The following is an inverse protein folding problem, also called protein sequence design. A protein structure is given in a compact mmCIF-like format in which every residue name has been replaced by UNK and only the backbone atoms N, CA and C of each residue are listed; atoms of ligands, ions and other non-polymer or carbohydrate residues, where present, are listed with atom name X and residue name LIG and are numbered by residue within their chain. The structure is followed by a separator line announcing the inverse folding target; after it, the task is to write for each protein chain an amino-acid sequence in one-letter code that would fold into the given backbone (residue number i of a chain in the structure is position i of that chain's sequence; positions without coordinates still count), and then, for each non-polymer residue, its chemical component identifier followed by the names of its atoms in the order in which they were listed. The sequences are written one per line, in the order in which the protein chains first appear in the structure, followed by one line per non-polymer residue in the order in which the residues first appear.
data_IF_009301188194
#
_entry.id   IF_009301188194
#
_cell.length_a   1.000
_cell.length_b   1.000
_cell.length_c   1.000
_cell.angle_alpha   90.00
_cell.angle_beta   90.00
_cell.angle_gamma   90.00
#
_symmetry.space_group_name_H-M   'P 1'
#
loop_
_entity.id
_entity.type
_entity.pdbx_description
1 polymer ?
#
# COMPACT_ATOMS: atom_id res chain seq x y z
N UNK A 1 11.87 16.29 48.32
CA UNK A 1 12.49 16.19 46.03
C UNK A 1 11.18 16.19 45.48
N UNK A 2 10.83 17.08 44.80
CA UNK A 2 9.80 16.75 43.87
C UNK A 2 9.89 15.95 42.87
N UNK A 3 9.11 15.13 42.25
CA UNK A 3 9.02 14.37 41.66
C UNK A 3 9.23 14.74 40.07
N UNK A 4 10.64 13.72 39.41
CA UNK A 4 10.98 14.02 38.22
C UNK A 4 10.22 14.51 37.25
N UNK A 5 9.58 15.53 36.82
CA UNK A 5 8.98 15.58 35.79
C UNK A 5 9.38 14.80 34.26
N UNK A 6 8.24 14.22 33.48
CA UNK A 6 8.54 13.67 32.19
C UNK A 6 9.07 14.48 30.98
N UNK A 7 9.78 14.04 30.23
CA UNK A 7 9.91 14.70 29.43
C UNK A 7 8.86 15.66 28.41
N UNK A 8 7.87 15.02 28.11
CA UNK A 8 6.28 14.77 27.65
C UNK A 8 5.97 16.99 28.63
N UNK A 9 6.73 16.54 29.48
CA UNK A 9 5.80 18.38 30.20
C UNK A 9 7.09 19.63 29.94
N UNK A 10 8.75 18.70 29.91
CA UNK A 10 9.31 20.05 29.71
C UNK A 10 9.12 20.33 27.92
N UNK A 11 8.53 19.46 27.00
CA UNK A 11 7.86 19.81 25.84
C UNK A 11 7.23 21.29 25.61
N UNK A 12 6.02 20.53 26.53
CA UNK A 12 4.81 21.33 26.52
C UNK A 12 4.98 23.18 27.03
N UNK A 13 6.11 22.91 28.54
CA UNK A 13 6.44 24.15 28.76
C UNK A 13 7.30 25.21 27.64
N UNK A 14 7.62 24.79 27.29
CA UNK A 14 8.49 25.10 25.84
C UNK A 14 8.05 25.59 25.05
N UNK A 15 6.79 24.84 24.18
CA UNK A 15 5.93 25.18 23.40
C UNK A 15 5.23 26.60 23.58
N UNK A 16 4.80 26.46 25.37
CA UNK A 16 3.84 27.57 25.93
C UNK A 16 4.98 28.98 25.78
N UNK A 17 6.31 28.77 26.37
CA UNK A 17 6.81 29.62 26.46
C UNK A 17 7.29 30.35 25.03
N UNK A 18 7.81 29.68 23.44
CA UNK A 18 7.38 30.19 22.51
C UNK A 18 6.29 31.07 22.11
N UNK A 19 4.91 30.74 22.10
CA UNK A 19 3.78 31.23 22.18
C UNK A 19 3.66 32.73 22.79
N UNK A 20 4.31 32.56 24.19
CA UNK A 20 4.16 33.95 24.79
C UNK A 20 5.01 34.97 24.28
N UNK A 21 6.29 34.85 23.86
CA UNK A 21 7.49 35.25 23.26
C UNK A 21 6.76 36.09 21.50
N UNK A 22 6.14 34.81 20.70
CA UNK A 22 5.77 35.55 19.91
C UNK A 22 4.28 36.49 19.74
N UNK A 23 3.83 36.65 21.37
CA UNK A 23 2.82 37.34 21.50
C UNK A 23 3.10 38.67 21.68
N UNK A 24 4.76 38.66 22.45
CA UNK A 24 5.13 40.72 22.55
C UNK A 24 5.83 40.57 21.64
N UNK A 25 5.98 40.53 20.71
CA UNK A 25 6.38 40.93 19.01
C UNK A 25 5.56 41.92 18.00
N UNK A 26 4.50 42.15 18.54
CA UNK A 26 3.04 43.08 17.67
C UNK A 26 2.31 44.22 18.20
N UNK A 27 3.13 45.21 18.20
CA UNK A 27 2.23 46.59 18.15
C UNK A 27 2.63 46.92 16.47
N UNK A 28 1.65 47.83 16.32
CA UNK A 28 1.65 48.22 14.79
C UNK A 28 2.07 49.56 14.68
N UNK A 29 2.78 50.31 13.61
CA UNK A 29 3.24 51.40 13.73
C UNK A 29 2.47 51.86 12.05
N UNK A 30 2.30 52.95 11.62
CA UNK A 30 1.33 53.89 11.04
C UNK A 30 2.57 54.51 9.70
N UNK A 31 1.33 54.68 8.71
CA UNK A 31 1.94 56.06 7.69
C UNK A 31 3.17 55.36 6.66
N UNK A 32 2.75 56.20 5.47
CA UNK A 32 2.06 56.85 4.39
C UNK A 32 2.59 56.55 2.94
N UNK A 33 1.51 56.66 2.19
CA UNK A 33 1.71 57.05 0.46
C UNK A 33 2.08 55.58 -0.84
N UNK A 34 2.04 55.91 -1.70
CA UNK A 34 1.06 56.17 -2.93
C UNK A 34 1.15 55.24 -3.99
N UNK A 35 0.31 55.31 -4.73
CA UNK A 35 -0.14 55.62 -6.21
C UNK A 35 -0.93 54.26 -7.06
N UNK A 36 -1.34 54.72 -7.63
CA UNK A 36 -2.76 54.40 -8.03
C UNK A 36 -2.90 53.90 -9.60
N UNK A 37 -3.00 52.46 -10.13
CA UNK A 37 -3.45 52.22 -11.52
C UNK A 37 -4.33 51.08 -10.60
N UNK A 38 -5.46 51.78 -12.18
CA UNK A 38 -7.32 51.01 -11.81
C UNK A 38 -7.03 50.27 -12.88
N UNK A 39 -7.16 48.87 -13.10
CA UNK A 39 -7.90 48.02 -14.61
C UNK A 39 -8.78 46.90 -14.11
N UNK A 40 -9.86 47.10 -14.16
CA UNK A 40 -10.76 45.93 -13.95
C UNK A 40 -11.27 45.27 -15.15
N UNK A 41 -11.52 43.76 -15.40
CA UNK A 41 -12.20 43.05 -16.52
C UNK A 41 -12.43 41.69 -15.72
N UNK A 42 -14.19 42.25 -15.41
CA UNK A 42 -15.06 40.77 -15.49
C UNK A 42 -14.47 39.35 -15.07
N UNK A 43 -15.59 38.87 -14.20
CA UNK A 43 -15.56 37.38 -14.36
C UNK A 43 -16.75 36.93 -14.97
N UNK A 44 -16.78 35.83 -15.71
CA UNK A 44 -17.67 34.87 -16.28
C UNK A 44 -17.80 33.65 -15.71
N UNK A 45 -19.03 33.05 -15.08
CA UNK A 45 -18.72 31.75 -14.32
C UNK A 45 -18.62 30.32 -15.81
N UNK A 46 -17.87 29.35 -15.95
CA UNK A 46 -17.83 28.30 -17.16
C UNK A 46 -17.94 27.48 -16.31
N UNK A 47 -19.38 26.54 -16.71
CA UNK A 47 -19.89 25.35 -16.23
C UNK A 47 -19.24 24.32 -16.51
N UNK A 48 -18.80 23.38 -15.82
CA UNK A 48 -18.32 22.17 -15.62
C UNK A 48 -19.17 21.10 -15.95
N UNK A 49 -18.83 20.54 -17.46
CA UNK A 49 -19.56 19.39 -17.77
C UNK A 49 -18.74 17.92 -17.50
N UNK A 50 -19.31 16.91 -16.85
CA UNK A 50 -19.33 16.39 -16.59
C UNK A 50 -19.67 14.71 -18.05
N UNK A 51 -18.53 13.97 -18.31
CA UNK A 51 -18.96 13.37 -19.17
C UNK A 51 -19.23 11.69 -18.17
N UNK A 52 -20.78 11.55 -18.77
CA UNK A 52 -21.55 10.35 -18.45
C UNK A 52 -20.69 8.71 -18.55
N UNK A 53 -20.34 8.11 -17.12
CA UNK A 53 -19.68 7.22 -17.30
C UNK A 53 -20.84 5.54 -17.61
N UNK A 54 -20.65 5.06 -18.68
CA UNK A 54 -20.52 3.65 -19.30
C UNK A 54 -20.90 3.10 -18.37
N UNK A 55 -22.04 1.93 -17.73
CA UNK A 55 -22.05 0.73 -16.89
C UNK A 55 -21.45 -0.15 -18.24
N UNK A 56 -20.26 -0.86 -17.26
CA UNK A 56 -19.79 -2.55 -17.76
C UNK A 56 -20.44 -3.41 -16.98
N UNK A 57 -21.32 -4.42 -17.97
CA UNK A 57 -21.74 -5.42 -17.62
C UNK A 57 -20.90 -6.73 -16.62
N UNK A 58 -20.94 -7.13 -15.85
CA UNK A 58 -20.30 -8.16 -15.37
C UNK A 58 -20.67 -9.34 -15.58
N UNK A 59 -20.03 -10.13 -16.15
CA UNK A 59 -20.79 -11.83 -16.56
C UNK A 59 -19.21 -12.40 -15.89
N UNK A 60 -19.86 -13.52 -16.18
CA UNK A 60 -18.80 -15.00 -15.28
C UNK A 60 -18.59 -15.21 -13.80
N UNK A 61 -19.28 -16.04 -13.25
CA UNK A 61 -18.77 -16.83 -12.73
C UNK A 61 -18.65 -18.06 -13.31
N UNK A 62 -17.68 -19.01 -12.71
CA UNK A 62 -18.14 -20.29 -12.59
C UNK A 62 -17.23 -20.53 -11.27
N UNK A 63 -17.96 -21.79 -10.20
CA UNK A 63 -17.30 -23.09 -9.68
C UNK A 63 -18.48 -23.73 -8.84
N UNK A 64 -19.14 -24.40 -9.32
CA UNK A 64 -19.65 -25.29 -8.26
C UNK A 64 -18.98 -26.52 -7.58
N UNK A 65 -18.58 -26.42 -6.67
CA UNK A 65 -18.69 -27.78 -6.19
C UNK A 65 -18.77 -28.40 -4.61
N UNK A 66 -19.92 -29.72 -5.00
CA UNK A 66 -20.85 -30.27 -3.92
C UNK A 66 -20.00 -30.99 -3.68
N UNK A 67 -20.78 -31.52 -2.22
CA UNK A 67 -20.47 -32.46 -1.67
C UNK A 67 -19.92 -32.15 0.33
N UNK A 68 -20.31 -33.10 1.33
CA UNK A 68 -21.68 -33.59 1.41
C UNK A 68 -22.40 -33.54 2.96
N UNK A 69 -23.62 -33.87 3.07
CA UNK A 69 -24.30 -33.22 4.74
C UNK A 69 -23.25 -34.16 5.48
N UNK A 70 -23.91 -33.80 6.93
CA UNK A 70 -24.57 -34.94 7.50
C UNK A 70 -25.76 -34.10 8.63
N UNK A 71 -26.68 -34.93 9.16
CA UNK A 71 -27.76 -34.81 9.55
C UNK A 71 -27.95 -34.67 11.88
N UNK A 72 -28.53 -33.99 11.53
CA UNK A 72 -29.42 -34.43 12.64
C UNK A 72 -30.73 -34.52 12.71
N UNK A 73 -31.76 -35.24 13.72
CA UNK A 73 -33.23 -35.28 13.70
C UNK A 73 -33.50 -35.43 14.77
N UNK A 74 -34.75 -35.62 15.87
CA UNK A 74 -36.11 -34.54 15.18
C UNK A 74 -36.47 -33.93 16.64
N UNK A 75 -38.09 -33.28 16.46
CA UNK A 75 -39.04 -32.98 17.51
C UNK A 75 -38.69 -31.04 17.48
N UNK A 76 -39.44 -30.31 17.82
CA UNK A 76 -41.09 -30.53 18.10
C UNK A 76 -42.11 -29.81 17.11
N UNK A 77 -43.13 -29.86 16.51
CA UNK A 77 -43.69 -29.02 16.06
C UNK A 77 -44.46 -27.65 16.90
N UNK A 78 -44.65 -26.77 16.26
CA UNK A 78 -45.63 -25.67 16.03
C UNK A 78 -46.46 -24.97 14.69
N UNK A 79 -47.88 -25.44 15.07
CA UNK A 79 -48.78 -25.30 13.78
C UNK A 79 -48.68 -23.94 12.78
N UNK A 80 -48.80 -24.10 11.90
CA UNK A 80 -49.28 -23.48 10.76
C UNK A 80 -49.98 -24.15 9.65
N UNK A 81 -51.27 -23.64 9.28
CA UNK A 81 -52.43 -24.02 9.09
C UNK A 81 -52.39 -25.19 7.62
N UNK A 82 -52.76 -26.26 8.49
CA UNK A 82 -53.13 -27.11 6.60
C UNK A 82 -53.99 -26.56 5.47
N UNK A 83 -53.22 -26.33 5.00
CA UNK A 83 -53.77 -25.98 3.26
C UNK A 83 -54.34 -27.28 3.01
N UNK A 84 -55.62 -27.49 2.63
CA UNK A 84 -56.31 -28.88 1.88
C UNK A 84 -55.96 -29.42 0.85
N UNK A 85 -55.50 -30.55 0.50
CA UNK A 85 -55.20 -31.17 -0.55
C UNK A 85 -55.95 -30.88 -1.76
N UNK A 86 -55.58 -30.71 -2.87
CA UNK A 86 -56.53 -30.43 -4.03
C UNK A 86 -57.22 -31.94 -4.50
N UNK A 87 -57.78 -32.47 -3.82
CA UNK A 87 -58.39 -33.31 -4.51
C UNK A 87 -59.27 -32.96 -5.97
N UNK A 88 -59.09 -34.10 -6.27
CA UNK A 88 -58.78 -34.58 -7.93
C UNK A 88 -60.36 -33.83 -8.68
N UNK A 89 -60.10 -32.79 -9.46
CA UNK A 89 -61.52 -32.19 -10.08
C UNK A 89 -60.77 -32.30 -11.12
N UNK A 90 -60.80 -32.57 -12.42
CA UNK A 90 -60.67 -32.81 -13.53
C UNK A 90 -60.97 -31.84 -14.42
N UNK A 91 -61.54 -30.52 -14.02
CA UNK A 91 -61.82 -29.34 -14.88
C UNK A 91 -60.77 -28.78 -15.19
N UNK A 92 -60.99 -28.00 -16.45
CA UNK A 92 -59.76 -27.00 -16.89
C UNK A 92 -59.99 -25.99 -16.01
N UNK A 93 -59.05 -25.20 -15.41
CA UNK A 93 -58.62 -24.43 -14.54
C UNK A 93 -59.24 -23.02 -15.83
N UNK A 94 -60.50 -22.23 -14.66
CA UNK A 94 -60.98 -21.07 -15.58
C UNK A 94 -59.64 -20.17 -15.83
N UNK A 95 -60.21 -19.22 -16.99
CA UNK A 95 -59.12 -18.12 -17.28
C UNK A 95 -58.62 -17.18 -15.88
N UNK A 96 -59.68 -16.99 -14.92
CA UNK A 96 -59.18 -16.09 -14.07
C UNK A 96 -58.30 -16.94 -12.99
N UNK A 97 -58.30 -18.16 -12.59
CA UNK A 97 -57.76 -18.73 -11.78
C UNK A 97 -56.33 -19.17 -12.26
N UNK A 98 -56.20 -19.16 -13.68
CA UNK A 98 -54.58 -19.10 -14.03
C UNK A 98 -54.34 -17.65 -14.32
N UNK A 99 -54.69 -16.65 -14.34
CA UNK A 99 -54.12 -15.28 -13.90
C UNK A 99 -54.10 -14.83 -12.72
N UNK A 100 -54.52 -15.54 -11.65
CA UNK A 100 -54.43 -15.44 -10.27
C UNK A 100 -53.15 -16.22 -10.01
N UNK A 101 -52.75 -17.51 -10.70
CA UNK A 101 -51.52 -18.30 -10.23
C UNK A 101 -50.22 -18.03 -10.52
N UNK A 102 -50.47 -17.08 -11.75
CA UNK A 102 -49.44 -16.29 -12.89
C UNK A 102 -49.37 -15.20 -12.10
N UNK A 103 -50.24 -14.22 -10.83
CA UNK A 103 -49.71 -13.28 -10.99
C UNK A 103 -49.16 -13.56 -9.26
N UNK A 104 -49.03 -14.48 -9.03
CA UNK A 104 -48.77 -15.00 -7.62
C UNK A 104 -47.59 -15.63 -7.96
N UNK A 105 -47.11 -16.05 -8.89
CA UNK A 105 -45.94 -16.73 -9.83
C UNK A 105 -45.07 -15.34 -10.03
N UNK A 106 -45.43 -14.46 -10.35
CA UNK A 106 -45.06 -13.12 -10.86
C UNK A 106 -44.70 -12.66 -9.64
N UNK A 107 -45.18 -12.52 -7.96
CA UNK A 107 -44.66 -12.09 -7.30
C UNK A 107 -44.09 -13.05 -6.33
N UNK A 108 -43.52 -14.43 -6.52
CA UNK A 108 -42.29 -15.06 -6.17
C UNK A 108 -41.27 -14.66 -6.86
N UNK A 109 -41.14 -14.92 -8.29
CA UNK A 109 -40.01 -14.05 -8.58
C UNK A 109 -39.64 -12.85 -8.49
N UNK A 110 -40.41 -12.01 -7.82
CA UNK A 110 -40.35 -10.75 -7.74
C UNK A 110 -39.95 -10.46 -6.10
N UNK A 111 -40.20 -11.34 -5.29
CA UNK A 111 -39.67 -11.95 -3.65
C UNK A 111 -38.25 -12.58 -3.95
N UNK A 112 -37.98 -13.21 -4.99
CA UNK A 112 -36.74 -13.64 -4.78
C UNK A 112 -35.62 -13.14 -5.60
N UNK A 113 -35.53 -12.49 -6.93
CA UNK A 113 -35.32 -11.47 -7.51
C UNK A 113 -34.76 -10.09 -6.30
N UNK A 114 -35.30 -9.80 -5.01
CA UNK A 114 -35.51 -8.61 -4.07
C UNK A 114 -34.36 -9.59 -3.01
N UNK A 115 -34.89 -10.80 -2.75
CA UNK A 115 -33.85 -11.80 -1.69
C UNK A 115 -32.46 -11.46 -1.84
N UNK A 116 -32.13 -11.87 -3.14
CA UNK A 116 -30.90 -12.28 -3.92
C UNK A 116 -30.41 -10.75 -3.91
N UNK A 117 -30.71 -9.69 -4.61
CA UNK A 117 -30.25 -7.90 -4.23
C UNK A 117 -29.62 -8.05 -2.77
N UNK A 118 -30.77 -8.38 -2.21
CA UNK A 118 -30.68 -7.57 -0.45
C UNK A 118 -28.89 -8.77 -0.10
N UNK A 119 -29.30 -10.00 -0.48
CA UNK A 119 -27.95 -10.94 -0.39
C UNK A 119 -26.78 -10.04 -0.89
N UNK A 120 -26.64 -10.19 -2.07
CA UNK A 120 -25.84 -9.44 -2.78
C UNK A 120 -25.32 -7.90 -2.50
N UNK A 121 -26.16 -7.27 -2.14
CA UNK A 121 -25.95 -5.89 -1.36
C UNK A 121 -25.27 -6.05 0.15
N UNK A 122 -26.14 -7.38 0.93
CA UNK A 122 -25.10 -7.46 2.22
C UNK A 122 -23.59 -7.59 1.88
N UNK A 123 -23.75 -8.48 1.40
CA UNK A 123 -22.29 -9.09 0.97
C UNK A 123 -21.23 -8.14 0.37
N UNK A 124 -21.51 -7.24 -0.50
CA UNK A 124 -20.91 -5.74 -0.83
C UNK A 124 -20.61 -4.78 0.46
N UNK A 125 -21.61 -4.90 1.53
CA UNK A 125 -21.37 -4.27 2.67
C UNK A 125 -20.58 -5.34 3.42
N UNK A 126 -20.51 -5.79 3.53
CA UNK A 126 -19.80 -6.96 4.38
C UNK A 126 -18.41 -7.03 3.98
N UNK A 127 -18.13 -6.82 2.44
CA UNK A 127 -16.72 -7.00 1.89
C UNK A 127 -16.01 -5.41 2.37
N UNK A 128 -16.67 -4.39 1.84
CA UNK A 128 -16.68 -3.29 2.51
C UNK A 128 -15.91 -3.04 3.55
N UNK A 129 -17.08 -3.08 4.77
CA UNK A 129 -16.70 -3.04 6.17
C UNK A 129 -15.32 -3.76 6.62
N UNK A 130 -15.44 -5.13 5.69
CA UNK A 130 -14.13 -5.89 6.43
C UNK A 130 -12.95 -5.32 5.71
N UNK A 131 -12.71 -4.86 4.47
CA UNK A 131 -11.93 -3.81 3.37
C UNK A 131 -11.41 -2.45 4.20
N UNK A 132 -12.46 -1.63 5.29
CA UNK A 132 -12.58 -0.88 5.76
C UNK A 132 -11.64 -0.74 7.43
N UNK A 133 -12.19 -2.33 7.91
CA UNK A 133 -11.53 -2.15 8.93
C UNK A 133 -9.99 -2.84 9.39
N UNK A 134 -9.57 -3.61 8.17
CA UNK A 134 -8.28 -3.96 7.92
C UNK A 134 -7.01 -2.48 7.42
N UNK A 135 -8.27 -1.86 6.94
CA UNK A 135 -7.18 -0.58 6.39
C UNK A 135 -7.13 0.61 7.57
N UNK A 136 -7.75 0.90 8.35
CA UNK A 136 -8.11 2.07 9.20
C UNK A 136 -6.90 2.08 10.33
N UNK A 137 -6.85 3.46 10.29
CA UNK A 137 -6.26 3.79 11.73
C UNK A 137 -6.61 3.62 13.09
N UNK A 138 -8.01 3.40 12.86
CA UNK A 138 -8.94 2.71 14.07
C UNK A 138 -8.97 1.68 14.53
N UNK A 139 -8.86 0.97 13.29
CA UNK A 139 -8.58 -0.60 13.72
C UNK A 139 -6.80 -1.40 14.27
N UNK A 140 -6.50 -0.65 14.14
CA UNK A 140 -4.68 -0.72 14.75
C UNK A 140 -4.79 0.36 16.43
N UNK A 141 -5.47 0.52 16.51
CA UNK A 141 -5.35 1.67 18.10
C UNK A 141 -6.59 0.38 18.52
N UNK A 142 -7.76 0.08 18.14
CA UNK A 142 -8.65 -0.48 19.07
C UNK A 142 -7.57 -2.02 19.45
N UNK A 143 -6.70 -2.75 18.42
CA UNK A 143 -6.26 -3.93 18.65
C UNK A 143 -4.86 -3.49 19.67
N UNK A 144 -4.48 -2.36 19.80
CA UNK A 144 -3.16 -1.70 20.96
C UNK A 144 -3.98 -1.91 22.02
N UNK A 145 -5.38 -1.18 22.03
CA UNK A 145 -6.27 -0.90 23.23
C UNK A 145 -6.55 -2.51 23.83
N UNK A 146 -7.20 -2.92 22.85
CA UNK A 146 -7.63 -4.86 23.41
C UNK A 146 -6.14 -5.39 23.92
N UNK A 147 -4.49 -5.06 23.33
CA UNK A 147 -3.23 -5.77 23.94
C UNK A 147 -3.27 -5.28 25.21
N UNK A 148 -3.27 -3.72 25.84
CA UNK A 148 -2.83 -3.35 26.71
C UNK A 148 -3.98 -3.44 27.65
N UNK A 149 -5.13 -3.69 26.98
CA UNK A 149 -6.31 -4.77 28.25
C UNK A 149 -5.94 -5.72 28.57
N UNK A 150 -5.85 -6.96 27.57
CA UNK A 150 -5.09 -7.92 27.61
C UNK A 150 -3.62 -8.21 28.35
N UNK A 151 -2.93 -7.02 28.24
CA UNK A 151 -1.65 -7.76 29.36
C UNK A 151 -1.54 -7.10 30.75
N UNK A 152 -3.04 -6.33 30.62
CA UNK A 152 -3.45 -5.43 32.28
C UNK A 152 -4.12 -6.52 33.02
N UNK A 153 -4.69 -7.20 32.30
CA UNK A 153 -5.67 -8.63 33.21
C UNK A 153 -4.39 -9.63 33.27
N UNK A 154 -3.85 -9.94 32.39
CA UNK A 154 -2.62 -11.10 32.44
C UNK A 154 -1.72 -10.54 33.65
N UNK A 155 -1.77 -9.26 33.64
CA UNK A 155 -0.42 -8.95 35.17
C UNK A 155 -1.45 -8.83 36.13
N UNK A 156 -2.72 -8.47 36.13
CA UNK A 156 -3.66 -8.95 37.58
C UNK A 156 -4.09 -9.96 37.88
N UNK A 157 -3.65 -11.19 36.88
CA UNK A 157 -4.06 -12.32 37.13
C UNK A 157 -2.41 -13.06 37.70
N UNK A 158 -1.56 -12.20 37.76
CA UNK A 158 -0.11 -13.25 37.83
C UNK A 158 0.61 -13.87 36.66
N UNK A 159 0.00 -13.85 35.74
CA UNK A 159 0.69 -14.68 34.66
C UNK A 159 1.66 -13.67 33.96
N UNK A 160 3.14 -14.86 33.65
CA UNK A 160 3.87 -14.10 32.80
C UNK A 160 3.21 -13.91 31.02
N UNK A 161 3.39 -12.29 31.18
CA UNK A 161 2.48 -12.07 29.40
C UNK A 161 3.27 -12.07 28.65
N UNK A 162 4.70 -12.19 28.74
CA UNK A 162 5.64 -12.87 27.35
C UNK A 162 5.10 -14.55 27.00
N UNK A 163 5.10 -15.08 28.25
CA UNK A 163 4.95 -17.02 28.18
C UNK A 163 3.29 -16.33 27.44
N UNK A 164 2.04 -15.81 27.87
CA UNK A 164 0.97 -15.96 27.11
C UNK A 164 1.17 -15.71 25.73
N UNK A 165 2.18 -14.35 25.31
CA UNK A 165 2.11 -14.14 23.95
C UNK A 165 2.91 -15.21 23.15
N UNK A 166 3.75 -15.72 23.64
CA UNK A 166 4.73 -16.75 23.10
C UNK A 166 4.12 -18.06 22.69
N UNK A 167 2.73 -18.53 23.53
CA UNK A 167 1.94 -19.67 23.02
C UNK A 167 1.22 -19.19 21.93
N UNK A 168 0.78 -17.90 21.30
CA UNK A 168 -0.01 -17.54 20.14
C UNK A 168 0.78 -17.41 19.14
N UNK A 169 1.96 -17.61 19.05
CA UNK A 169 3.28 -18.14 18.05
C UNK A 169 3.09 -18.95 17.50
N UNK A 170 2.83 -19.77 16.06
CA UNK A 170 3.32 -20.71 15.21
C UNK A 170 3.94 -21.27 14.71
N UNK A 171 4.78 -21.97 14.74
CA UNK A 171 5.78 -22.20 14.16
C UNK A 171 6.18 -21.83 12.61
N UNK A 172 5.05 -21.93 11.69
CA UNK A 172 5.48 -20.80 10.72
C UNK A 172 4.88 -19.66 10.56
N UNK A 173 4.27 -19.09 11.42
CA UNK A 173 4.79 -17.50 12.05
C UNK A 173 6.28 -16.67 12.12
N UNK A 174 6.70 -17.90 12.78
CA UNK A 174 8.33 -17.68 13.49
C UNK A 174 8.84 -17.99 12.16
N UNK A 175 8.67 -19.21 11.55
CA UNK A 175 9.54 -18.87 9.98
C UNK A 175 9.47 -17.74 9.19
N UNK A 176 8.17 -17.58 8.91
CA UNK A 176 8.22 -16.19 8.30
C UNK A 176 8.39 -15.33 8.76
N UNK A 177 8.72 -15.05 9.73
CA UNK A 177 9.29 -13.66 10.78
C UNK A 177 10.71 -13.72 9.98
N UNK A 178 11.63 -14.84 10.79
CA UNK A 178 12.83 -15.01 10.61
C UNK A 178 13.64 -14.86 9.11
N UNK A 179 12.73 -15.90 7.71
CA UNK A 179 12.50 -15.33 6.56
C UNK A 179 12.53 -13.77 5.90
N UNK A 180 11.81 -12.79 6.79
CA UNK A 180 11.83 -11.75 6.86
C UNK A 180 13.09 -10.71 6.94
N UNK A 181 13.51 -11.15 8.52
CA UNK A 181 14.75 -10.66 9.32
C UNK A 181 16.05 -11.08 8.05
N UNK A 182 15.76 -12.34 7.85
CA UNK A 182 17.05 -12.87 6.19
C UNK A 182 16.76 -11.89 5.57
N UNK A 183 15.66 -11.59 5.09
CA UNK A 183 15.71 -10.92 3.64
C UNK A 183 16.25 -9.38 3.83
N UNK A 184 16.05 -8.56 4.96
CA UNK A 184 16.74 -7.71 5.60
C UNK A 184 17.61 -7.68 5.57
N UNK A 185 18.12 -8.58 6.00
CA UNK A 185 19.81 -8.31 6.65
C UNK A 185 20.61 -8.61 5.21
N UNK A 186 20.38 -9.55 4.11
CA UNK A 186 20.44 -9.67 2.82
C UNK A 186 20.48 -8.03 1.93
N UNK A 187 19.71 -7.48 2.18
CA UNK A 187 19.03 -6.07 1.91
C UNK A 187 20.19 -5.08 2.24
N UNK A 188 20.51 -4.88 3.47
CA UNK A 188 21.74 -4.07 4.10
C UNK A 188 22.75 -4.11 3.34
N UNK A 189 23.29 -2.72 3.55
CA UNK A 189 24.55 -2.34 2.27
C UNK A 189 25.48 -2.76 3.55
N UNK A 190 26.17 -3.69 3.22
CA UNK A 190 27.08 -4.33 3.76
C UNK A 190 28.55 -3.14 3.79
N UNK A 191 28.70 -2.14 2.88
CA UNK A 191 29.47 -1.35 2.54
C UNK A 191 30.06 -1.27 1.06
N UNK A 192 30.97 -0.81 0.56
CA UNK A 192 31.61 -0.32 -0.24
C UNK A 192 32.31 -1.77 -0.94
N UNK A 193 31.69 -2.49 -1.20
CA UNK A 193 32.16 -3.80 -2.43
C UNK A 193 32.68 -3.71 -3.57
N UNK A 194 32.02 -4.51 -4.84
CA UNK A 194 32.64 -4.32 -6.27
C UNK A 194 31.22 -3.67 -6.80
N UNK A 195 31.81 -2.89 -7.65
CA UNK A 195 30.54 -2.26 -8.65
C UNK A 195 29.22 -3.06 -9.09
N UNK A 196 29.95 -4.13 -9.51
CA UNK A 196 28.95 -4.98 -10.41
C UNK A 196 27.84 -5.33 -8.61
N UNK A 197 28.33 -5.87 -7.67
CA UNK A 197 27.55 -6.44 -6.63
C UNK A 197 26.94 -4.37 -6.24
N UNK A 198 26.97 -3.61 -6.30
CA UNK A 198 26.34 -2.89 -6.17
C UNK A 198 25.46 -1.83 -7.15
N UNK A 199 25.74 -2.67 -8.58
CA UNK A 199 24.62 -2.51 -9.47
C UNK A 199 23.98 -3.66 -9.52
N UNK A 200 24.15 -4.58 -9.16
CA UNK A 200 22.60 -5.70 -9.02
C UNK A 200 21.95 -5.26 -7.86
N UNK A 201 22.27 -4.68 -6.69
CA UNK A 201 21.68 -4.18 -5.52
C UNK A 201 20.71 -3.30 -6.17
N UNK A 202 21.27 -2.33 -6.69
CA UNK A 202 20.29 -1.51 -7.92
C UNK A 202 19.58 -1.59 -8.36
N UNK A 203 19.78 -2.61 -8.95
CA UNK A 203 18.55 -3.25 -10.02
C UNK A 203 17.78 -4.24 -9.17
N UNK A 204 18.06 -4.92 -8.36
CA UNK A 204 17.13 -5.80 -7.44
C UNK A 204 16.11 -4.61 -6.74
N UNK A 205 16.63 -3.50 -6.24
CA UNK A 205 15.75 -2.48 -5.54
C UNK A 205 14.82 -2.03 -6.83
N UNK A 206 14.88 -1.28 -7.74
CA UNK A 206 14.37 -0.92 -9.43
C UNK A 206 13.44 -1.97 -9.53
N UNK A 207 13.71 -3.69 -9.55
CA UNK A 207 12.74 -4.43 -9.85
C UNK A 207 11.74 -4.64 -8.86
N UNK A 208 11.66 -4.52 -7.42
CA UNK A 208 10.92 -4.14 -6.03
C UNK A 208 10.12 -3.08 -6.30
N UNK A 209 10.23 -2.04 -6.92
CA UNK A 209 9.76 -0.62 -7.09
C UNK A 209 8.72 -1.19 -8.15
N UNK A 210 9.14 -2.01 -9.14
CA UNK A 210 8.62 -1.94 -10.78
C UNK A 210 7.21 -2.56 -10.28
N UNK A 211 5.40 -2.22 -10.81
CA UNK A 211 4.83 -2.51 -10.63
C UNK A 211 4.12 -2.80 -11.94
N UNK A 212 4.56 -4.04 -12.67
CA UNK A 212 3.30 -4.60 -13.74
C UNK A 212 2.00 -3.95 -14.04
N UNK A 213 1.30 -3.87 -14.84
CA UNK A 213 0.12 -3.29 -15.71
C UNK A 213 -0.12 -4.77 -16.46
N UNK A 214 -0.69 -6.07 -15.40
CA UNK A 214 -0.65 -6.72 -16.26
C UNK A 214 -1.80 -7.00 -17.15
N UNK A 215 -2.89 -6.03 -16.77
CA UNK A 215 -4.03 -6.09 -17.78
C UNK A 215 -3.82 -5.22 -19.37
N UNK A 216 -2.82 -4.30 -19.08
CA UNK A 216 -2.23 -4.06 -20.40
C UNK A 216 -1.43 -4.43 -21.11
N UNK A 217 -0.78 -5.68 -20.38
CA UNK A 217 -0.14 -6.51 -20.76
C UNK A 217 -0.59 -7.83 -21.79
N UNK A 218 -1.88 -7.86 -21.09
CA UNK A 218 -2.76 -9.15 -21.62
C UNK A 218 -3.18 -8.64 -23.29
N UNK A 219 -3.66 -7.63 -22.48
CA UNK A 219 -4.45 -6.62 -24.53
C UNK A 219 -3.63 -6.39 -25.60
N UNK A 220 -2.49 -6.28 -24.89
CA UNK A 220 -1.45 -6.03 -26.49
C UNK A 220 -0.77 -7.61 -26.77
N UNK A 221 -0.61 -8.32 -25.66
CA UNK A 221 -0.54 -9.76 -26.46
C UNK A 221 -1.94 -10.09 -27.34
N UNK A 222 -3.01 -10.07 -26.54
CA UNK A 222 -4.03 -10.75 -27.29
C UNK A 222 -4.39 -9.69 -28.57
N UNK A 223 -3.95 -8.51 -28.99
CA UNK A 223 -3.79 -7.85 -30.54
C UNK A 223 -2.83 -8.54 -30.91
N UNK A 224 -1.60 -8.50 -30.57
CA UNK A 224 -0.39 -9.28 -31.47
C UNK A 224 -0.33 -10.63 -31.76
N UNK A 225 -1.52 -11.26 -31.35
CA UNK A 225 -2.06 -12.66 -31.23
C UNK A 225 -2.85 -12.64 -32.88
N UNK A 226 -3.99 -11.33 -32.51
CA UNK A 226 -5.07 -11.38 -33.80
C UNK A 226 -4.33 -10.69 -34.71
N UNK A 227 -3.26 -9.94 -34.77
CA UNK A 227 -2.50 -9.30 -35.92
C UNK A 227 -1.55 -10.53 -36.35
N UNK A 228 -1.19 -11.42 -36.22
CA UNK A 228 -0.34 -12.81 -36.05
C UNK A 228 -1.75 -13.52 -37.12
N UNK A 229 -2.87 -13.87 -36.77
CA UNK A 229 -4.17 -14.63 -36.89
C UNK A 229 -4.88 -14.00 -38.20
N UNK A 230 -4.69 -12.35 -38.32
CA UNK A 230 -5.23 -11.76 -39.68
C UNK A 230 -4.11 -11.43 -40.71
N UNK A 231 -2.67 -11.62 -40.54
CA UNK A 231 -1.81 -11.08 -41.59
C UNK A 231 -2.06 -11.98 -42.77
N UNK A 232 -1.65 -11.87 -43.78
CA UNK A 232 -2.22 -12.41 -44.91
C UNK A 232 -0.80 -13.58 -45.06
N UNK A 233 -1.48 -15.22 -45.13
CA UNK A 233 -0.35 -16.28 -44.85
C UNK A 233 0.94 -16.21 -45.35
N UNK A 234 1.69 -15.75 -45.08
CA UNK A 234 3.56 -15.58 -44.89
C UNK A 234 3.56 -17.27 -45.16
N UNK A 235 3.19 -18.07 -46.03
CA UNK A 235 4.05 -19.06 -46.60
C UNK A 235 5.47 -19.47 -46.12
N UNK A 236 5.33 -19.68 -44.95
CA UNK A 236 6.89 -20.27 -44.38
C UNK A 236 6.47 -21.33 -44.21
N UNK A 237 6.41 -22.62 -44.69
CA UNK A 237 6.37 -24.16 -44.42
C UNK A 237 7.26 -24.34 -43.42
N UNK A 238 6.59 -24.46 -42.24
CA UNK A 238 7.46 -24.48 -41.00
C UNK A 238 7.24 -26.50 -41.13
N UNK A 239 8.38 -26.98 -41.89
CA UNK A 239 8.41 -28.51 -41.54
C UNK A 239 7.99 -29.30 -40.60
N UNK A 240 6.58 -29.93 -40.45
CA UNK A 240 5.93 -30.61 -39.07
C UNK A 240 6.81 -31.74 -39.06
N UNK A 241 7.85 -31.48 -37.97
CA UNK A 241 9.22 -32.52 -37.77
C UNK A 241 9.86 -31.69 -36.57
N UNK A 242 9.34 -30.48 -36.00
CA UNK A 242 9.93 -30.37 -34.79
C UNK A 242 9.19 -29.77 -33.60
N UNK A 243 8.52 -31.08 -33.18
CA UNK A 243 8.43 -30.87 -31.39
C UNK A 243 9.06 -30.42 -30.98
N UNK A 244 9.47 -29.07 -30.28
CA UNK A 244 10.76 -28.59 -29.63
C UNK A 244 10.85 -27.60 -29.78
N UNK A 245 10.74 -26.54 -28.48
CA UNK A 245 10.96 -25.34 -28.02
C UNK A 245 11.19 -24.37 -29.25
N UNK A 246 10.24 -23.23 -29.79
CA UNK A 246 10.26 -22.01 -30.28
C UNK A 246 9.33 -21.85 -31.38
N UNK A 247 8.37 -21.36 -31.04
CA UNK A 247 7.71 -20.79 -32.10
C UNK A 247 9.08 -19.79 -31.91
N UNK A 248 9.36 -19.63 -33.41
CA UNK A 248 10.45 -18.31 -33.84
C UNK A 248 9.61 -17.34 -33.64
N UNK A 249 9.36 -16.33 -32.74
CA UNK A 249 8.58 -15.11 -32.29
C UNK A 249 9.15 -13.86 -33.52
N UNK A 250 8.46 -13.27 -34.61
CA UNK A 250 9.05 -12.46 -35.82
C UNK A 250 9.80 -11.66 -34.83
N UNK A 251 10.86 -11.28 -34.98
CA UNK A 251 11.52 -10.48 -33.79
C UNK A 251 11.01 -8.90 -34.51
N UNK A 252 10.60 -8.70 -34.27
CA UNK A 252 10.01 -6.98 -34.50
C UNK A 252 10.84 -6.30 -33.46
N UNK A 253 11.81 -5.85 -33.81
CA UNK A 253 13.19 -5.22 -33.53
C UNK A 253 12.41 -3.37 -34.45
N UNK A 254 12.85 -2.69 -33.54
CA UNK A 254 12.73 -1.33 -34.08
C UNK A 254 11.59 -0.59 -34.54
N UNK A 255 10.00 -1.46 -34.60
CA UNK A 255 8.75 -0.84 -35.17
C UNK A 255 8.13 -0.63 -33.65
N UNK A 256 8.85 -1.22 -32.59
CA UNK A 256 7.74 -0.60 -31.57
C UNK A 256 7.63 1.01 -30.68
N UNK A 257 7.05 1.66 -31.22
CA UNK A 257 6.89 2.83 -30.37
C UNK A 257 5.56 2.97 -29.14
N UNK A 258 6.50 3.31 -28.18
CA UNK A 258 5.90 3.20 -26.44
C UNK A 258 4.93 4.44 -26.60
N UNK A 259 3.83 4.30 -25.85
CA UNK A 259 2.70 5.32 -25.63
C UNK A 259 3.24 6.41 -24.52
N UNK A 260 3.28 7.68 -24.57
CA UNK A 260 4.07 8.70 -24.08
C UNK A 260 3.85 8.79 -22.57
N UNK A 261 2.40 8.32 -22.04
CA UNK A 261 2.24 7.43 -20.71
C UNK A 261 3.55 6.32 -20.22
N UNK A 262 3.79 5.64 -21.03
CA UNK A 262 4.60 4.76 -20.63
C UNK A 262 6.56 4.92 -20.99
N UNK A 263 6.26 6.53 -21.24
CA UNK A 263 7.85 7.01 -21.51
C UNK A 263 7.82 8.53 -20.49
N UNK A 264 6.92 8.79 -19.46
CA UNK A 264 6.60 9.47 -18.26
C UNK A 264 6.95 8.23 -17.27
N UNK A 265 6.59 7.20 -17.52
CA UNK A 265 6.57 6.38 -16.20
C UNK A 265 8.20 6.06 -16.08
N UNK A 266 9.38 6.21 -17.05
CA UNK A 266 10.43 5.99 -17.27
C UNK A 266 10.85 7.41 -16.74
N UNK A 267 10.80 8.30 -17.10
CA UNK A 267 11.32 9.56 -17.12
C UNK A 267 11.32 9.85 -15.04
N UNK A 268 10.37 9.60 -15.21
CA UNK A 268 10.03 9.50 -13.84
C UNK A 268 10.57 8.92 -12.60
N UNK A 269 10.82 7.61 -13.06
CA UNK A 269 12.06 6.76 -12.35
C UNK A 269 13.36 6.78 -12.03
N UNK A 270 13.94 7.41 -13.60
CA UNK A 270 15.21 7.65 -13.50
C UNK A 270 15.47 9.37 -13.23
N UNK A 271 14.50 9.85 -12.94
CA UNK A 271 14.57 11.20 -12.04
C UNK A 271 14.41 10.62 -10.73
N UNK A 272 13.62 10.16 -10.18
CA UNK A 272 13.46 9.33 -8.97
C UNK A 272 15.11 8.86 -8.40
N UNK A 273 15.43 8.01 -9.38
CA UNK A 273 17.04 7.22 -9.45
C UNK A 273 18.28 8.16 -9.01
N UNK A 274 17.84 9.64 -9.87
CA UNK A 274 18.99 10.40 -9.87
C UNK A 274 19.17 11.43 -8.33
N UNK A 275 17.95 11.16 -8.01
CA UNK A 275 17.68 11.74 -6.52
C UNK A 275 18.80 10.49 -5.46
N UNK A 276 18.18 9.72 -5.81
CA UNK A 276 18.72 8.19 -5.02
C UNK A 276 20.44 8.66 -5.03
N UNK A 277 20.43 8.79 -5.97
CA UNK A 277 22.37 8.87 -6.25
C UNK A 277 22.48 10.11 -5.57
N UNK A 278 21.74 11.48 -6.10
CA UNK A 278 22.35 12.51 -5.16
C UNK A 278 22.81 12.60 -3.73
N UNK A 279 21.54 11.92 -2.91
CA UNK A 279 20.98 11.56 -1.77
C UNK A 279 21.85 10.67 -1.07
N UNK A 280 22.95 9.78 -1.80
CA UNK A 280 23.44 8.97 -1.38
C UNK A 280 24.97 8.81 -0.64
N UNK A 281 25.31 10.15 -0.60
CA UNK A 281 26.09 10.92 -0.22
C UNK A 281 25.54 12.34 0.68
N UNK A 282 25.02 11.76 1.88
CA UNK A 282 24.58 12.68 2.89
C UNK A 282 25.33 13.67 3.75
N UNK A 283 25.05 15.04 3.89
CA UNK A 283 26.10 16.03 4.00
C UNK A 283 25.46 15.57 5.76
N UNK A 284 27.43 15.84 6.61
CA UNK A 284 27.01 15.81 7.91
C UNK A 284 27.46 17.14 8.41
N UNK A 285 26.53 17.95 9.60
CA UNK A 285 26.93 19.12 9.43
C UNK A 285 27.80 19.27 10.79
N UNK A 286 28.69 20.08 10.69
CA UNK A 286 29.76 19.85 12.11
C UNK A 286 28.90 20.26 13.37
N UNK A 287 29.73 19.91 14.14
CA UNK A 287 29.24 20.21 15.98
C UNK A 287 29.20 21.92 15.84
N UNK A 288 28.77 22.84 16.71
CA UNK A 288 29.27 24.20 16.40
C UNK A 288 30.37 24.03 17.74
N UNK A 289 29.84 23.21 18.48
CA UNK A 289 31.16 23.55 20.02
C UNK A 289 31.88 23.14 19.49
N UNK A 290 32.38 21.82 18.35
CA UNK A 290 33.62 21.01 18.01
C UNK A 290 34.72 22.22 17.51
N UNK A 291 36.20 21.94 18.01
CA UNK A 291 37.15 22.64 18.32
C UNK A 291 37.57 22.81 17.00
N UNK A 292 37.46 24.29 16.38
CA UNK A 292 37.79 24.78 14.37
C UNK A 292 39.65 24.21 14.50
N UNK A 293 39.98 22.89 14.04
CA UNK A 293 41.08 22.68 13.68
C UNK A 293 41.44 23.02 12.29
N UNK A 294 40.99 23.88 11.09
CA UNK A 294 40.77 23.74 10.29
C UNK A 294 40.79 25.56 9.42
N UNK A 295 41.58 26.24 8.45
CA UNK A 295 41.14 27.52 8.14
C UNK A 295 40.11 27.19 6.99
N UNK A 296 40.63 26.87 5.99
CA UNK A 296 39.62 26.69 4.96
C UNK A 296 38.84 25.45 4.67
N UNK A 297 37.86 25.21 3.89
CA UNK A 297 37.15 24.01 3.45
C UNK A 297 38.08 22.96 2.66
N UNK A 298 38.86 23.02 2.16
CA UNK A 298 40.06 22.24 1.98
C UNK A 298 40.68 21.21 3.01
N UNK A 299 41.01 22.28 3.97
CA UNK A 299 41.84 21.55 5.00
C UNK A 299 41.09 21.03 6.21
N UNK A 300 39.36 21.52 6.07
CA UNK A 300 38.98 20.60 6.63
C UNK A 300 38.44 19.43 6.29
N UNK A 301 38.44 19.30 5.20
CA UNK A 301 38.24 17.91 4.55
C UNK A 301 39.51 16.98 4.27
N UNK A 302 40.98 17.43 4.38
CA UNK A 302 42.24 16.87 4.16
C UNK A 302 41.85 16.80 5.90
N UNK A 303 41.85 17.23 6.63
CA UNK A 303 41.89 16.97 8.12
C UNK A 303 40.64 15.50 8.71
N UNK A 304 39.57 15.89 7.84
CA UNK A 304 38.95 14.81 7.98
C UNK A 304 39.10 13.32 7.48
N UNK A 305 40.02 13.53 6.49
CA UNK A 305 40.38 12.53 5.41
C UNK A 305 41.36 11.90 6.63
N UNK A 306 42.28 12.78 7.30
CA UNK A 306 43.39 11.74 8.22
C UNK A 306 42.77 11.13 9.60
N UNK A 307 41.67 12.11 9.97
CA UNK A 307 41.17 11.69 10.74
C UNK A 307 40.66 9.71 10.71
N UNK A 308 39.88 10.04 9.66
CA UNK A 308 39.61 8.35 9.23
C UNK A 308 40.87 7.34 9.17
N UNK A 309 41.96 7.85 8.67
CA UNK A 309 42.95 6.69 8.76
C UNK A 309 43.77 6.83 10.11
N UNK A 310 44.08 7.87 10.67
CA UNK A 310 44.84 7.62 11.82
C UNK A 310 44.31 8.17 13.19
N UNK A 311 43.48 8.42 13.11
CA UNK A 311 42.88 8.81 14.72
C UNK A 311 42.49 7.96 15.47
N UNK A 312 42.78 6.34 15.05
CA UNK A 312 42.94 5.44 15.93
C UNK A 312 44.05 4.89 16.00
N UNK A 313 45.35 5.55 15.45
CA UNK A 313 46.82 5.36 16.35
C UNK A 313 46.93 6.65 16.98
N UNK A 314 46.31 7.31 16.89
CA UNK A 314 46.94 9.11 17.22
C UNK A 314 46.17 9.51 18.59
N UNK A 315 45.20 8.75 18.81
CA UNK A 315 44.30 8.72 20.12
C UNK A 315 44.89 9.12 21.42
N UNK A 316 45.99 8.37 22.05
CA UNK A 316 46.85 8.88 22.93
C UNK A 316 47.82 10.19 22.72
N UNK A 317 48.01 10.57 21.56
CA UNK A 317 48.54 11.86 21.21
C UNK A 317 47.63 12.91 21.58
N UNK A 318 46.71 12.59 21.21
CA UNK A 318 45.41 13.89 21.58
C UNK A 318 45.00 13.67 22.65
N UNK A 319 44.78 12.87 23.04
CA UNK A 319 44.45 12.80 24.88
C UNK A 319 45.72 13.45 25.49
N UNK A 320 47.33 13.61 25.41
CA UNK A 320 47.59 13.75 25.90
C UNK A 320 47.84 15.39 25.63
N UNK A 321 48.14 15.58 24.48
CA UNK A 321 47.58 17.20 24.27
C UNK A 321 46.83 17.84 24.94
N UNK A 322 45.53 17.37 24.71
CA UNK A 322 44.31 17.92 25.91
C UNK A 322 44.41 17.79 27.28
N UNK A 323 45.29 17.00 27.40
CA UNK A 323 46.06 16.81 29.33
C UNK A 323 46.75 18.07 29.22
N UNK A 324 47.49 18.41 28.65
CA UNK A 324 48.39 19.40 28.93
C UNK A 324 50.06 18.81 28.85
N UNK A 325 50.06 17.93 27.54
CA UNK A 325 51.73 17.73 27.63
C UNK A 325 52.13 16.66 28.49
N UNK A 326 51.78 16.29 29.47
CA UNK A 326 52.15 15.47 30.42
C UNK A 326 52.41 13.55 30.14
N UNK A 327 53.58 13.34 29.82
CA UNK A 327 53.74 11.95 29.23
C UNK A 327 53.38 10.86 30.32
#
# INVERSE_FOLDING_TARGET
MPPRRTRAAQKADEEQDATRVAASAAEPSTSTTSDAVKLEHAAAPSASTKPKSKSRAARHQPLVLEQPAPEPSPAEESEAPIDPEPSASSSKPTMEERQERLSLLRAKMAASTRANRRDILSEQSRARTLASASKSSTSRKLQKAEQLLEERDLRESGEDVERHRNMGYSLEDSERWDAKLEEKERRKDRGPGDFGDAAERAYQRQLRALKPDVAAYRKRRDDEERVKASGPAGGALVRSGSAARGAVDELHYGTHRPSDDALDRVVNHLNHEKQLIQNRSRRRNDEPDAEVNYINDGNRHFNKKLKRFYDKQTQEIRENLERGTAL
#
